data_IF_975564738252
#
_entry.id   IF_975564738252
#
_cell.length_a   1.000
_cell.length_b   1.000
_cell.length_c   1.000
_cell.angle_alpha   90.00
_cell.angle_beta   90.00
_cell.angle_gamma   90.00
#
_symmetry.space_group_name_H-M   'P 1'
#
loop_
_entity.id
_entity.type
_entity.pdbx_description
1 polymer ?
#
# COMPACT_ATOMS: atom_id res chain seq x y z
N UNK A 1 5.44 64.83 4.57
CA UNK A 1 5.05 63.70 5.35
C UNK A 1 5.84 62.30 5.43
N UNK A 2 6.50 62.08 6.30
CA UNK A 2 7.45 60.57 6.47
C UNK A 2 6.51 59.83 6.56
N UNK A 3 6.34 58.23 6.18
CA UNK A 3 5.01 56.87 6.36
C UNK A 3 5.44 56.84 7.73
N UNK A 4 4.67 56.05 8.29
CA UNK A 4 5.20 55.67 9.25
C UNK A 4 5.84 54.33 9.77
N UNK A 5 6.83 54.35 10.30
CA UNK A 5 7.76 53.03 10.83
C UNK A 5 7.30 51.92 11.34
N UNK A 6 6.70 50.63 10.25
CA UNK A 6 6.60 49.21 11.11
C UNK A 6 7.44 49.05 12.60
N UNK A 7 6.81 49.08 13.46
CA UNK A 7 7.61 48.32 14.93
C UNK A 7 7.62 46.83 14.74
N UNK A 8 8.80 45.98 15.21
CA UNK A 8 8.62 44.70 15.25
C UNK A 8 8.19 44.10 16.19
N UNK A 9 7.22 43.24 16.31
CA UNK A 9 6.82 42.62 17.46
C UNK A 9 7.43 42.18 17.99
N UNK A 10 7.42 41.98 19.82
CA UNK A 10 8.16 41.14 20.50
C UNK A 10 7.86 39.70 20.34
N UNK A 11 8.49 38.54 20.39
CA UNK A 11 8.54 37.40 19.96
C UNK A 11 7.49 36.66 21.36
N UNK A 12 6.75 36.68 21.09
CA UNK A 12 6.31 35.46 22.06
C UNK A 12 6.86 33.77 22.43
N UNK A 13 7.49 33.60 23.44
CA UNK A 13 8.06 32.38 23.38
C UNK A 13 6.88 31.37 23.42
N UNK A 14 6.79 30.17 23.68
CA UNK A 14 6.01 29.04 23.59
C UNK A 14 5.49 28.74 25.10
N UNK A 15 4.28 28.84 25.09
CA UNK A 15 4.38 28.49 26.78
C UNK A 15 4.07 26.54 26.38
N UNK A 16 5.01 26.03 27.45
CA UNK A 16 5.10 24.86 28.06
C UNK A 16 3.60 24.41 28.67
N UNK A 17 2.99 22.87 28.01
CA UNK A 17 1.50 22.94 28.78
C UNK A 17 2.50 21.94 29.60
N UNK A 18 1.90 22.07 31.77
CA UNK A 18 2.24 21.96 32.19
C UNK A 18 2.16 20.18 32.72
N UNK A 19 2.93 19.68 33.45
CA UNK A 19 3.38 18.10 33.28
C UNK A 19 3.07 17.93 35.16
N UNK A 20 1.65 18.20 35.51
CA UNK A 20 1.35 18.32 37.45
C UNK A 20 0.09 17.99 37.75
N UNK A 21 -0.76 16.92 37.28
CA UNK A 21 -1.82 17.00 36.90
C UNK A 21 -1.83 15.34 37.62
N UNK A 22 -0.80 14.30 37.07
CA UNK A 22 -1.57 12.62 36.91
C UNK A 22 -0.90 11.75 38.17
N UNK A 23 -0.49 12.70 38.76
CA UNK A 23 0.57 12.43 40.55
C UNK A 23 -0.72 12.09 41.93
N UNK A 24 -2.24 12.58 41.58
CA UNK A 24 -2.91 12.74 42.91
C UNK A 24 -4.53 11.83 42.86
N UNK A 25 -4.67 10.64 41.76
CA UNK A 25 -5.19 10.03 42.04
C UNK A 25 -5.43 8.93 41.62
N UNK A 26 -4.15 8.05 42.17
CA UNK A 26 -3.63 6.64 42.40
C UNK A 26 -3.58 5.98 43.85
N UNK A 27 -4.58 6.74 44.42
CA UNK A 27 -3.89 6.39 46.03
C UNK A 27 -5.07 5.85 47.14
N UNK A 28 -6.41 6.39 46.46
CA UNK A 28 -7.63 5.72 47.20
C UNK A 28 -8.39 4.51 46.09
N UNK A 29 -8.44 3.22 46.53
CA UNK A 29 -9.38 2.12 46.28
C UNK A 29 -8.87 0.98 46.86
N UNK A 30 -7.80 0.78 47.37
CA UNK A 30 -7.21 -0.41 47.81
C UNK A 30 -7.68 -0.81 49.36
N UNK A 31 -8.90 -1.78 49.55
CA UNK A 31 -8.81 -2.05 51.14
C UNK A 31 -10.54 -2.61 50.95
N UNK A 32 -10.94 -3.72 50.27
CA UNK A 32 -11.74 -4.68 50.90
C UNK A 32 -11.83 -6.45 49.89
N UNK A 33 -11.33 -6.96 49.91
CA UNK A 33 -11.66 -7.82 51.23
C UNK A 33 -10.92 -9.11 51.47
N UNK A 34 -10.28 -9.82 52.33
CA UNK A 34 -9.56 -10.68 52.41
C UNK A 34 -10.44 -12.17 53.02
N UNK A 35 -10.48 -13.25 52.22
CA UNK A 35 -10.71 -14.96 52.72
C UNK A 35 -12.43 -15.26 52.39
N UNK A 36 -12.58 -15.82 51.52
CA UNK A 36 -12.73 -17.39 51.82
C UNK A 36 -12.42 -17.98 50.94
N UNK A 37 -11.27 -19.44 51.81
CA UNK A 37 -11.85 -20.79 52.00
C UNK A 37 -12.55 -21.39 50.66
N UNK A 38 -11.46 -22.35 50.07
CA UNK A 38 -11.22 -24.06 50.39
C UNK A 38 -12.43 -24.75 50.09
N UNK A 39 -13.05 -25.04 48.92
CA UNK A 39 -13.13 -26.63 49.16
C UNK A 39 -13.26 -27.03 47.70
N UNK A 40 -12.74 -28.14 47.62
CA UNK A 40 -12.81 -28.23 45.71
C UNK A 40 -14.03 -29.29 44.95
N UNK A 41 -13.90 -29.55 43.86
CA UNK A 41 -13.84 -31.09 43.34
C UNK A 41 -13.91 -31.07 42.23
N UNK A 42 -12.51 -32.32 42.24
CA UNK A 42 -12.64 -32.92 40.52
C UNK A 42 -13.85 -32.92 39.87
N UNK A 43 -13.97 -32.70 38.97
CA UNK A 43 -14.74 -33.85 37.87
C UNK A 43 -14.32 -33.92 36.12
N UNK A 44 -13.55 -35.24 36.36
CA UNK A 44 -13.59 -35.56 35.28
C UNK A 44 -15.00 -35.87 34.35
N UNK A 45 -14.47 -35.38 33.13
CA UNK A 45 -15.15 -35.81 32.10
C UNK A 45 -14.54 -36.42 30.90
N UNK A 46 -14.89 -38.17 30.79
CA UNK A 46 -13.86 -38.55 29.74
C UNK A 46 -16.11 -38.45 28.69
N UNK A 47 -15.08 -38.63 27.78
CA UNK A 47 -16.17 -39.36 26.79
C UNK A 47 -16.92 -38.08 26.01
N UNK A 48 -17.23 -38.25 24.85
CA UNK A 48 -17.56 -39.20 23.39
C UNK A 48 -17.13 -38.55 22.57
N UNK A 49 -16.49 -38.87 21.26
CA UNK A 49 -16.66 -38.74 20.10
C UNK A 49 -17.73 -38.87 19.31
N UNK A 50 -17.78 -37.94 18.05
CA UNK A 50 -18.73 -37.70 17.32
C UNK A 50 -17.79 -36.97 16.20
N UNK A 51 -17.52 -38.02 15.00
CA UNK A 51 -18.13 -37.83 13.58
C UNK A 51 -17.26 -36.39 13.30
N UNK A 52 -16.21 -36.96 11.86
CA UNK A 52 -16.02 -36.56 10.85
C UNK A 52 -17.43 -35.55 10.01
N UNK A 53 -17.16 -33.89 9.79
CA UNK A 53 -17.73 -33.27 8.43
C UNK A 53 -16.59 -32.77 7.60
N UNK A 54 -16.45 -32.97 6.77
CA UNK A 54 -15.15 -32.45 5.70
C UNK A 54 -16.08 -31.84 5.37
N UNK A 55 -16.93 -30.37 5.27
CA UNK A 55 -16.75 -28.93 4.90
C UNK A 55 -15.92 -28.74 3.88
N UNK A 56 -16.05 -29.58 2.56
CA UNK A 56 -15.28 -29.14 0.89
C UNK A 56 -15.79 -27.81 0.82
N UNK A 57 -15.09 -26.70 1.33
CA UNK A 57 -15.46 -25.69 1.00
C UNK A 57 -14.59 -25.26 -0.56
N UNK A 58 -16.17 -25.45 -1.44
CA UNK A 58 -16.29 -25.01 -3.21
C UNK A 58 -16.04 -23.41 -2.96
N UNK A 59 -14.20 -23.35 -3.00
CA UNK A 59 -14.35 -21.94 -3.83
C UNK A 59 -15.00 -21.70 -5.19
N UNK A 60 -16.13 -21.49 -5.36
CA UNK A 60 -16.60 -20.64 -6.40
C UNK A 60 -15.30 -20.05 -6.88
N UNK A 61 -14.49 -19.96 -7.54
CA UNK A 61 -14.22 -19.36 -8.80
C UNK A 61 -15.18 -18.51 -9.34
N UNK A 62 -14.52 -16.68 -9.37
CA UNK A 62 -15.24 -15.88 -10.33
C UNK A 62 -15.07 -16.33 -11.13
N UNK A 63 -16.07 -16.74 -12.55
CA UNK A 63 -15.81 -17.17 -14.03
C UNK A 63 -15.29 -15.73 -14.53
N UNK A 64 -13.89 -15.73 -15.22
CA UNK A 64 -13.44 -14.26 -15.88
C UNK A 64 -14.49 -14.30 -16.57
N UNK A 65 -15.46 -12.88 -16.74
CA UNK A 65 -16.47 -12.53 -17.82
C UNK A 65 -15.04 -11.95 -19.30
N UNK A 66 -14.57 -12.52 -19.65
CA UNK A 66 -13.81 -12.57 -20.29
C UNK A 66 -14.89 -11.42 -21.75
N UNK A 67 -14.71 -10.50 -21.50
CA UNK A 67 -15.49 -9.44 -22.85
C UNK A 67 -14.94 -9.77 -23.69
N UNK A 68 -15.14 -10.92 -25.11
CA UNK A 68 -14.95 -10.97 -26.22
C UNK A 68 -15.97 -10.40 -26.88
N UNK A 69 -15.92 -8.63 -26.88
CA UNK A 69 -16.63 -8.02 -27.75
C UNK A 69 -16.23 -6.94 -28.34
N UNK A 70 -14.86 -6.95 -28.44
CA UNK A 70 -14.50 -5.98 -29.19
C UNK A 70 -13.57 -6.28 -30.40
N UNK A 71 -13.34 -7.90 -31.21
CA UNK A 71 -12.66 -8.16 -32.37
C UNK A 71 -13.64 -8.87 -33.12
N UNK A 72 -14.54 -8.16 -33.88
CA UNK A 72 -14.69 -8.86 -35.06
C UNK A 72 -15.91 -7.34 -35.47
N UNK A 73 -15.69 -6.47 -36.02
CA UNK A 73 -16.02 -5.54 -36.67
C UNK A 73 -14.89 -4.72 -38.20
N UNK A 74 -14.09 -5.56 -38.69
CA UNK A 74 -13.38 -4.83 -39.72
C UNK A 74 -13.37 -5.72 -40.95
N UNK A 75 -14.10 -6.74 -41.57
CA UNK A 75 -13.97 -7.59 -43.24
C UNK A 75 -15.45 -7.06 -43.61
N UNK A 76 -15.38 -5.72 -43.95
CA UNK A 76 -16.72 -5.38 -44.68
C UNK A 76 -16.57 -4.22 -45.86
N UNK A 77 -15.38 -4.16 -46.14
CA UNK A 77 -14.85 -3.39 -47.49
C UNK A 77 -13.69 -3.93 -48.26
N UNK A 78 -14.13 -4.86 -49.62
CA UNK A 78 -13.37 -4.54 -50.52
C UNK A 78 -14.06 -5.24 -51.90
N UNK A 79 -15.44 -5.01 -52.41
CA UNK A 79 -15.65 -5.41 -53.74
C UNK A 79 -15.81 -4.54 -54.64
N UNK A 80 -14.69 -3.56 -55.02
CA UNK A 80 -14.63 -2.95 -55.85
C UNK A 80 -13.17 -3.22 -57.18
N UNK A 81 -13.42 -3.79 -57.82
CA UNK A 81 -12.53 -4.33 -59.06
C UNK A 81 -11.87 -3.04 -59.43
N UNK A 82 -10.90 -2.42 -59.06
CA UNK A 82 -10.15 -1.38 -60.02
C UNK A 82 -9.64 -1.65 -60.56
N UNK A 83 -8.84 -1.57 -61.82
CA UNK A 83 -7.53 -2.29 -62.52
C UNK A 83 -6.58 -1.12 -61.76
N UNK A 84 -5.60 -2.07 -60.89
CA UNK A 84 -3.99 -1.30 -60.33
C UNK A 84 -3.20 -1.24 -61.60
N UNK A 85 -2.85 0.16 -62.02
CA UNK A 85 -1.60 0.22 -62.79
C UNK A 85 -0.60 -0.68 -62.60
N UNK A 86 0.57 -0.87 -62.93
CA UNK A 86 1.89 -1.49 -61.99
C UNK A 86 3.11 -0.45 -61.86
N UNK A 87 2.63 0.78 -61.66
CA UNK A 87 3.52 1.46 -60.96
C UNK A 87 3.46 2.15 -59.61
N UNK A 88 2.14 1.55 -58.90
CA UNK A 88 2.20 2.00 -57.83
C UNK A 88 2.43 1.10 -56.59
N UNK A 89 2.77 -0.08 -56.86
CA UNK A 89 2.97 -1.06 -56.00
C UNK A 89 4.22 -0.47 -54.47
N UNK A 90 4.63 0.36 -55.01
CA UNK A 90 6.20 0.50 -54.16
C UNK A 90 6.16 1.59 -52.93
N UNK A 91 5.01 2.63 -53.48
CA UNK A 91 4.54 3.70 -52.68
C UNK A 91 3.61 2.94 -51.49
N UNK A 92 2.51 2.53 -51.79
CA UNK A 92 2.08 1.31 -50.61
C UNK A 92 2.45 0.52 -49.42
N UNK A 93 3.70 -0.04 -50.26
CA UNK A 93 4.39 -0.90 -48.84
C UNK A 93 5.05 0.06 -47.99
N UNK A 94 5.45 1.12 -48.50
CA UNK A 94 6.05 2.05 -47.16
C UNK A 94 4.99 2.72 -46.15
N UNK A 95 4.16 2.70 -46.66
CA UNK A 95 2.85 3.17 -46.08
C UNK A 95 2.52 2.29 -44.72
N UNK A 96 2.53 0.81 -45.04
CA UNK A 96 1.59 -0.28 -44.50
C UNK A 96 2.95 -0.34 -43.26
N UNK A 97 3.98 -0.09 -43.66
CA UNK A 97 4.84 -0.99 -42.36
C UNK A 97 4.93 0.67 -41.15
N UNK A 98 4.66 1.78 -41.97
CA UNK A 98 4.95 2.83 -40.50
C UNK A 98 3.90 2.34 -39.49
N UNK A 99 2.96 2.18 -40.40
CA UNK A 99 1.40 2.31 -39.21
C UNK A 99 1.29 0.81 -38.28
N UNK A 100 2.71 -0.19 -38.55
CA UNK A 100 2.28 -1.38 -37.62
C UNK A 100 3.33 -0.98 -36.10
N UNK A 101 4.56 0.09 -36.40
CA UNK A 101 5.14 0.49 -35.40
C UNK A 101 4.72 1.55 -34.21
N UNK A 102 3.35 1.72 -33.74
CA UNK A 102 2.66 2.42 -33.26
C UNK A 102 1.72 1.58 -31.80
N UNK A 103 2.62 0.40 -31.45
CA UNK A 103 1.91 -0.34 -30.49
C UNK A 103 2.32 0.56 -29.21
N UNK A 104 1.26 0.98 -28.38
CA UNK A 104 1.33 1.87 -27.43
C UNK A 104 0.69 0.64 -26.23
N UNK A 105 2.17 1.16 -25.52
CA UNK A 105 2.25 0.08 -24.69
C UNK A 105 1.45 0.55 -23.29
N UNK A 106 0.54 -0.37 -23.16
CA UNK A 106 -0.43 -0.32 -22.22
C UNK A 106 0.28 -0.90 -21.12
N UNK A 107 0.70 0.01 -19.87
CA UNK A 107 1.32 0.09 -18.91
C UNK A 107 0.57 -0.64 -17.71
N UNK A 108 0.21 -2.27 -18.02
CA UNK A 108 -0.72 -3.13 -17.36
C UNK A 108 -0.05 -2.98 -15.74
N UNK A 109 -0.53 -2.00 -14.56
CA UNK A 109 -0.68 -2.08 -13.88
C UNK A 109 -1.77 -2.98 -12.96
N UNK A 110 -1.18 -4.44 -11.71
CA UNK A 110 -1.83 -5.07 -11.25
C UNK A 110 -2.06 -4.32 -9.91
N UNK A 111 -3.56 -5.07 -9.23
CA UNK A 111 -3.71 -4.26 -7.99
C UNK A 111 -3.34 -5.95 -6.85
N UNK A 112 -2.27 -5.24 -6.16
CA UNK A 112 -1.48 -6.23 -4.97
C UNK A 112 -1.49 -5.80 -3.74
N UNK A 113 -1.79 -6.83 -3.25
CA UNK A 113 -1.08 -6.93 -1.39
C UNK A 113 0.12 -6.87 -0.82
N UNK A 114 1.37 -5.85 -0.92
CA UNK A 114 2.45 -6.45 -0.95
C UNK A 114 2.63 -5.89 0.39
N UNK A 115 3.45 -6.90 1.26
CA UNK A 115 4.20 -6.65 2.34
C UNK A 115 5.50 -6.56 2.38
N UNK A 116 6.05 -6.09 3.03
CA UNK A 116 7.32 -5.92 3.84
C UNK A 116 8.10 -4.61 4.52
N UNK A 117 9.04 -4.13 3.94
CA UNK A 117 9.51 -2.63 5.30
C UNK A 117 9.65 -1.97 4.13
N UNK A 118 8.66 -0.96 5.68
CA UNK A 118 7.92 0.53 4.88
C UNK A 118 9.40 0.99 5.50
N UNK A 119 9.92 2.01 4.21
CA UNK A 119 10.91 2.89 4.52
C UNK A 119 10.70 4.26 4.34
N UNK A 120 11.10 4.98 5.25
CA UNK A 120 10.71 6.84 5.22
C UNK A 120 12.26 7.27 5.50
N UNK A 121 13.69 7.09 5.28
CA UNK A 121 14.42 7.56 5.47
C UNK A 121 15.51 9.01 5.92
N UNK A 122 14.25 9.64 4.44
CA UNK A 122 14.30 11.25 4.40
C UNK A 122 12.81 11.92 4.43
N UNK A 123 12.54 13.33 4.80
CA UNK A 123 11.40 14.07 4.78
C UNK A 123 10.55 13.55 3.18
N UNK A 124 9.67 13.20 2.93
CA UNK A 124 8.50 12.44 1.97
C UNK A 124 8.98 11.74 0.88
N UNK A 125 10.29 11.10 1.18
CA UNK A 125 11.06 9.64 0.57
C UNK A 125 10.10 8.87 1.14
N UNK A 126 9.21 8.11 0.61
CA UNK A 126 8.75 6.27 1.03
C UNK A 126 9.12 5.31 -0.31
N UNK A 127 9.10 4.30 0.82
CA UNK A 127 9.13 2.87 -0.87
C UNK A 127 8.76 1.50 0.55
N UNK A 128 8.32 0.68 -0.36
CA UNK A 128 8.24 -0.49 0.61
C UNK A 128 9.46 -1.44 -0.27
N UNK A 129 10.02 -2.06 0.58
CA UNK A 129 10.67 -3.24 0.13
C UNK A 129 10.41 -4.92 0.47
N UNK A 130 9.91 -4.99 -0.76
CA UNK A 130 9.39 -6.98 -0.23
C UNK A 130 10.36 -8.00 -1.18
N UNK A 131 9.70 -9.23 -0.84
CA UNK A 131 11.07 -10.28 -1.55
C UNK A 131 11.10 -9.93 -2.96
N UNK A 132 9.75 -9.04 -3.69
CA UNK A 132 10.13 -8.74 -5.25
C UNK A 132 10.73 -7.75 -5.76
N UNK A 133 11.09 -6.62 -5.06
CA UNK A 133 11.97 -5.21 -5.24
C UNK A 133 11.01 -4.58 -4.26
N UNK A 134 11.63 -3.33 -4.67
CA UNK A 134 11.76 -1.86 -4.18
C UNK A 134 10.15 -1.35 -4.73
N UNK A 135 9.24 -0.38 -3.94
CA UNK A 135 8.15 0.08 -4.56
C UNK A 135 8.28 1.48 -4.06
N UNK A 136 8.71 2.36 -5.21
CA UNK A 136 8.47 4.07 -4.56
C UNK A 136 6.52 4.34 -4.49
N UNK A 137 6.86 5.03 -3.33
CA UNK A 137 5.18 6.09 -2.82
C UNK A 137 5.41 7.11 -2.68
N UNK A 138 6.11 7.80 -2.60
CA UNK A 138 6.37 9.12 -2.53
C UNK A 138 8.11 9.02 -2.80
N UNK A 139 8.34 10.49 -3.11
CA UNK A 139 9.77 11.15 -3.66
C UNK A 139 9.85 12.72 -3.22
N UNK A 140 10.46 13.01 -2.56
CA UNK A 140 10.40 14.28 -2.43
C UNK A 140 10.92 15.37 -3.73
N UNK A 141 9.88 16.42 -3.42
CA UNK A 141 9.66 16.98 -4.80
C UNK A 141 8.95 16.64 -6.03
N UNK A 142 8.26 15.32 -5.85
CA UNK A 142 7.48 14.93 -6.84
C UNK A 142 6.32 14.90 -5.33
N UNK A 143 4.83 14.72 -6.84
CA UNK A 143 3.47 14.73 -6.04
C UNK A 143 3.67 13.19 -5.77
N UNK A 144 2.79 12.97 -4.45
CA UNK A 144 2.77 11.57 -3.80
C UNK A 144 1.65 10.97 -4.89
N UNK A 145 2.13 9.45 -4.97
CA UNK A 145 1.54 8.56 -5.79
C UNK A 145 -0.05 8.88 -5.10
N UNK A 146 -0.84 8.85 -6.22
CA UNK A 146 -2.49 9.11 -5.79
C UNK A 146 -2.95 7.91 -4.28
N UNK A 147 -3.83 8.45 -3.49
CA UNK A 147 -3.76 8.11 -2.24
C UNK A 147 -2.75 7.80 -1.24
N UNK A 148 -2.27 7.59 -1.06
CA UNK A 148 -0.84 8.54 0.06
C UNK A 148 -0.97 8.94 0.72
N UNK A 149 -2.29 10.43 0.37
CA UNK A 149 -2.60 10.74 1.88
C UNK A 149 -3.76 10.29 2.74
N UNK A 150 -4.12 9.31 1.99
CA UNK A 150 -5.48 8.64 2.75
C UNK A 150 -5.04 7.32 3.49
N UNK A 151 -3.73 7.07 3.61
CA UNK A 151 -3.26 6.03 4.43
C UNK A 151 -3.31 6.22 5.69
N UNK A 152 -3.08 5.62 7.17
CA UNK A 152 -3.01 5.50 8.19
C UNK A 152 -1.85 6.30 8.77
N UNK A 153 -1.95 6.62 10.21
CA UNK A 153 -0.45 6.80 10.29
C UNK A 153 1.04 5.70 10.59
N UNK A 154 1.20 5.66 9.58
CA UNK A 154 2.62 4.56 8.92
C UNK A 154 3.55 4.17 10.38
N UNK A 155 3.49 5.14 10.99
CA UNK A 155 5.21 5.38 11.67
C UNK A 155 4.65 5.24 13.48
N UNK A 156 3.39 4.98 13.34
CA UNK A 156 2.68 4.32 14.56
C UNK A 156 3.25 2.90 14.77
N UNK A 157 3.13 2.56 16.18
CA UNK A 157 3.86 1.39 17.07
C UNK A 157 5.18 1.15 17.16
N UNK A 158 5.79 -0.15 16.15
CA UNK A 158 7.02 -0.50 16.26
C UNK A 158 8.16 0.23 15.33
N UNK A 159 7.55 1.68 14.89
CA UNK A 159 8.69 1.93 14.16
C UNK A 159 10.27 2.27 14.76
N UNK A 160 11.03 2.10 13.76
CA UNK A 160 12.61 2.66 13.80
C UNK A 160 12.92 3.35 13.49
N UNK A 161 13.69 4.51 14.06
CA UNK A 161 14.06 5.64 13.91
C UNK A 161 15.80 5.45 13.91
N UNK A 162 16.01 5.85 12.44
CA UNK A 162 17.74 5.74 12.38
C UNK A 162 18.17 6.97 11.66
N UNK A 163 17.39 8.64 11.58
CA UNK A 163 17.98 9.54 11.09
C UNK A 163 17.07 10.24 11.90
N UNK A 164 17.17 12.05 12.19
CA UNK A 164 17.07 13.03 12.55
C UNK A 164 15.15 12.91 12.29
N UNK A 165 14.50 14.21 12.44
CA UNK A 165 13.47 14.26 12.30
C UNK A 165 12.18 12.64 12.67
N UNK A 166 12.61 12.09 13.19
CA UNK A 166 11.94 10.60 13.18
C UNK A 166 11.97 9.72 12.19
N UNK A 167 12.64 10.20 10.78
CA UNK A 167 13.01 9.17 10.13
C UNK A 167 13.16 7.69 10.13
N UNK A 168 13.13 6.88 9.51
CA UNK A 168 13.39 5.54 9.94
C UNK A 168 12.68 4.40 9.06
N UNK A 169 12.12 3.21 9.78
CA UNK A 169 11.57 2.26 9.18
C UNK A 169 10.23 1.05 9.71
N UNK A 170 9.48 0.62 8.91
CA UNK A 170 8.70 -0.19 9.97
C UNK A 170 7.90 -1.58 8.89
N UNK A 171 7.32 -1.81 9.82
CA UNK A 171 6.62 -3.64 8.98
C UNK A 171 5.77 -3.04 7.97
N UNK A 172 5.31 -3.03 7.13
CA UNK A 172 3.79 -3.03 6.44
C UNK A 172 2.99 -3.77 5.51
N UNK A 173 2.11 -3.80 5.49
CA UNK A 173 1.07 -4.56 4.09
C UNK A 173 0.36 -3.09 3.81
N UNK A 174 0.49 -3.00 1.89
CA UNK A 174 -0.38 -1.46 1.27
C UNK A 174 -1.10 -2.49 0.38
N UNK A 175 -2.60 -2.59 0.43
CA UNK A 175 -2.70 -2.47 -1.08
C UNK A 175 -2.84 -1.67 -1.94
N UNK A 176 -2.33 -1.48 -3.43
CA UNK A 176 -1.75 -0.81 -4.40
C UNK A 176 -1.52 -1.37 -5.86
N UNK A 177 -1.64 -0.88 -6.58
CA UNK A 177 -1.58 -1.10 -7.71
C UNK A 177 0.12 -0.80 -7.96
N UNK A 178 0.32 -1.64 -8.50
CA UNK A 178 2.30 -1.55 -9.33
C UNK A 178 2.60 -1.57 -10.40
N UNK A 179 3.33 -0.93 -11.05
CA UNK A 179 3.89 -0.74 -12.50
C UNK A 179 5.13 -1.51 -12.22
N UNK A 180 5.41 -2.82 -12.45
CA UNK A 180 6.67 -3.93 -12.36
C UNK A 180 7.69 -3.24 -13.10
N UNK A 181 7.58 -2.96 -14.20
CA UNK A 181 8.73 -2.62 -14.66
C UNK A 181 9.24 -1.41 -14.61
N UNK A 182 8.90 -0.25 -13.28
CA UNK A 182 9.30 0.61 -13.11
C UNK A 182 9.74 0.37 -11.61
N UNK A 183 9.35 -0.27 -11.23
CA UNK A 183 9.01 -0.63 -9.37
C UNK A 183 8.90 0.88 -8.94
N UNK A 184 7.50 1.24 -9.28
CA UNK A 184 6.66 2.47 -8.39
C UNK A 184 5.16 2.04 -8.71
N UNK A 185 4.60 2.47 -7.10
CA UNK A 185 3.47 2.68 -6.97
C UNK A 185 2.49 3.60 -8.02
N UNK A 186 1.46 2.86 -8.10
CA UNK A 186 0.48 4.00 -9.02
C UNK A 186 -0.74 4.26 -8.85
N UNK A 187 -0.74 3.45 -7.54
CA UNK A 187 -1.86 3.90 -6.38
C UNK A 187 -2.41 3.19 -5.87
N UNK A 188 -2.47 3.40 -4.34
CA UNK A 188 -3.15 3.19 -3.14
C UNK A 188 -4.40 2.97 -2.57
N UNK A 189 -4.74 1.97 -1.91
CA UNK A 189 -6.17 1.88 -1.49
C UNK A 189 -6.57 1.80 -0.39
N UNK A 190 -5.48 0.89 0.50
CA UNK A 190 -4.94 0.98 1.74
C UNK A 190 -3.70 0.49 2.28
N UNK A 191 -3.81 0.50 3.64
CA UNK A 191 -2.21 -0.16 4.26
C UNK A 191 -2.52 -0.32 5.88
N UNK A 192 -1.43 -1.28 6.16
CA UNK A 192 -1.93 -2.29 7.74
C UNK A 192 -0.40 -1.62 8.16
N UNK A 193 -0.19 -1.18 9.20
CA UNK A 193 1.32 -1.23 9.85
C UNK A 193 0.93 -2.64 10.77
N UNK A 194 2.41 -3.43 10.89
CA UNK A 194 2.62 -4.41 11.58
C UNK A 194 3.76 -4.69 12.32
N UNK A 195 3.76 -5.25 13.48
CA UNK A 195 5.14 -5.76 14.45
C UNK A 195 6.24 -6.13 13.43
N UNK A 196 7.40 -4.90 13.92
CA UNK A 196 8.42 -5.88 13.39
C UNK A 196 9.29 -6.89 13.41
N UNK A 197 8.71 -7.56 14.11
CA UNK A 197 8.63 -9.13 14.47
C UNK A 197 8.21 -10.08 13.01
N UNK A 198 7.10 -9.35 12.17
CA UNK A 198 7.03 -10.32 10.90
C UNK A 198 7.91 -9.81 10.10
N UNK A 199 7.82 -8.65 9.69
CA UNK A 199 9.53 -8.26 8.77
C UNK A 199 10.78 -9.07 9.23
N UNK A 200 10.98 -9.12 10.33
CA UNK A 200 12.43 -9.52 11.46
C UNK A 200 12.58 -11.24 10.81
N UNK A 201 11.65 -11.85 10.89
CA UNK A 201 11.47 -13.43 10.90
C UNK A 201 10.94 -13.57 9.02
N UNK A 202 10.77 -12.95 8.45
CA UNK A 202 10.89 -12.70 6.82
C UNK A 202 12.10 -13.51 6.31
N UNK A 203 12.84 -14.22 5.57
CA UNK A 203 13.74 -14.43 5.19
C UNK A 203 13.74 -14.24 3.88
N UNK A 204 12.83 -13.97 3.30
CA UNK A 204 12.91 -13.46 1.90
C UNK A 204 12.63 -12.06 1.74
N UNK A 205 12.41 -11.42 2.50
CA UNK A 205 12.96 -9.89 2.91
C UNK A 205 14.11 -9.20 2.51
N UNK A 206 15.07 -8.13 1.99
CA UNK A 206 16.00 -7.68 1.75
C UNK A 206 16.02 -6.82 3.92
N UNK A 207 17.53 -6.93 4.02
CA UNK A 207 17.49 -5.75 4.92
C UNK A 207 17.21 -4.53 5.09
N UNK A 208 16.16 -4.21 5.55
CA UNK A 208 15.78 -2.71 6.45
C UNK A 208 17.25 -1.70 5.86
#
# INVERSE_FOLDING_TARGET
>A
MRPPQCRPRPNLAPEKPGVDVWVTMLTALGRATTRASAMGRRASYTGHGVARRRGRSVVRQPVSVICHRCIDRQQTILGSSSSMNPGQGVRALFVCISAALLCTHAVASTRENRCGWLQNPTPANWWLDDKDGSWTLSVMGERPVPGFDDLPDMTSGDWVVTNAGGHGYGCACIDMDVDKGTGKAVRLYSAKVLPLKRCKTDRSLPPP
#
